data_IF_994555426936
#
_entry.id   IF_994555426936
#
_cell.length_a   1.000
_cell.length_b   1.000
_cell.length_c   1.000
_cell.angle_alpha   90.00
_cell.angle_beta   90.00
_cell.angle_gamma   90.00
#
_symmetry.space_group_name_H-M   'P 1'
#
loop_
_entity.id
_entity.type
_entity.pdbx_description
1 polymer ?
#
# COMPACT_ATOMS: atom_id res chain seq x y z
N UNK A 1 -2.03 -26.44 -20.69
CA UNK A 1 -1.76 -27.35 -19.24
C UNK A 1 -1.68 -26.32 -18.32
N UNK A 2 -2.10 -26.51 -17.23
CA UNK A 2 -2.59 -25.46 -16.59
C UNK A 2 -2.73 -24.06 -16.75
N UNK A 3 -4.39 -23.75 -16.35
CA UNK A 3 -4.67 -22.52 -16.64
C UNK A 3 -4.34 -22.05 -15.38
N UNK A 4 -3.78 -22.35 -14.27
CA UNK A 4 -3.67 -21.85 -12.84
C UNK A 4 -2.19 -21.40 -12.51
N UNK A 5 -2.23 -19.94 -12.06
CA UNK A 5 -1.47 -19.36 -11.91
C UNK A 5 -0.47 -20.12 -10.57
N UNK A 6 0.94 -19.98 -10.92
CA UNK A 6 1.45 -20.77 -9.84
C UNK A 6 1.14 -19.93 -8.55
N UNK A 7 1.73 -20.29 -7.31
CA UNK A 7 1.46 -20.12 -6.21
C UNK A 7 2.31 -18.46 -6.00
N UNK A 8 3.35 -18.55 -6.90
CA UNK A 8 4.35 -17.55 -6.87
C UNK A 8 3.60 -16.49 -7.52
N UNK A 9 3.16 -16.72 -8.77
CA UNK A 9 2.37 -15.51 -9.31
C UNK A 9 0.99 -14.71 -8.70
N UNK A 10 0.32 -16.05 -7.97
CA UNK A 10 -0.77 -15.69 -7.19
C UNK A 10 -0.05 -14.47 -6.04
N UNK A 11 0.80 -15.05 -5.32
CA UNK A 11 2.00 -14.47 -4.05
C UNK A 11 2.31 -12.58 -4.56
N UNK A 12 3.08 -12.78 -5.78
CA UNK A 12 3.35 -11.59 -6.19
C UNK A 12 2.08 -10.56 -6.94
N UNK A 13 1.10 -11.06 -7.28
CA UNK A 13 -0.31 -10.57 -7.80
C UNK A 13 -1.02 -9.47 -6.31
N UNK A 14 -0.62 -10.55 -5.25
CA UNK A 14 -1.54 -10.13 -4.20
C UNK A 14 -0.60 -8.60 -3.61
N UNK A 15 1.10 -8.90 -3.62
CA UNK A 15 1.58 -8.09 -2.98
C UNK A 15 1.94 -7.20 -3.60
N UNK A 16 1.86 -6.96 -5.13
CA UNK A 16 1.47 -6.02 -6.30
C UNK A 16 -0.01 -5.39 -5.35
N UNK A 17 -1.10 -5.67 -5.74
CA UNK A 17 -2.19 -5.17 -5.33
C UNK A 17 -2.25 -4.42 -3.95
N UNK A 18 -1.71 -5.08 -2.87
CA UNK A 18 -1.57 -4.49 -1.37
C UNK A 18 -0.13 -3.29 -1.34
N UNK A 19 0.57 -3.30 -2.30
CA UNK A 19 1.51 -1.80 -2.71
C UNK A 19 0.50 -1.24 -3.21
N UNK A 20 0.10 -1.58 -3.97
CA UNK A 20 -0.67 -0.36 -5.46
C UNK A 20 -1.71 0.13 -4.20
N UNK A 21 -2.64 -0.64 -3.70
CA UNK A 21 -3.70 0.27 -2.72
C UNK A 21 -3.03 0.91 -1.63
N UNK A 22 -1.57 0.76 -1.34
CA UNK A 22 -1.05 1.55 -0.03
C UNK A 22 -0.70 2.76 -0.37
N UNK A 23 -0.08 2.76 -2.23
CA UNK A 23 0.24 4.27 -2.80
C UNK A 23 -0.67 5.02 -2.72
N UNK A 24 -1.98 4.52 -3.31
CA UNK A 24 -2.94 5.28 -3.83
C UNK A 24 -3.84 5.79 -2.39
N UNK A 25 -4.02 4.92 -1.08
CA UNK A 25 -4.26 5.37 -0.14
C UNK A 25 -3.67 6.49 0.52
N UNK A 26 -2.23 6.29 0.53
CA UNK A 26 -1.33 7.62 0.80
C UNK A 26 -1.10 9.31 -0.02
N UNK A 27 -1.68 9.11 -1.47
CA UNK A 27 -1.95 10.20 -2.50
C UNK A 27 -3.02 10.81 -1.86
N UNK A 28 -4.04 9.97 -1.94
CA UNK A 28 -5.14 10.57 -1.21
C UNK A 28 -5.48 10.93 0.13
N UNK A 29 -4.73 10.74 0.61
CA UNK A 29 -4.43 11.26 2.14
C UNK A 29 -3.34 12.78 2.08
N UNK A 30 -2.67 12.56 1.38
CA UNK A 30 -1.73 13.79 1.09
C UNK A 30 -2.63 15.20 0.42
N UNK A 31 -3.50 14.40 -0.28
CA UNK A 31 -4.39 15.47 -1.28
C UNK A 31 -5.18 16.25 0.16
N UNK A 32 -5.86 15.77 1.18
CA UNK A 32 -6.87 16.08 1.78
C UNK A 32 -6.37 16.52 3.30
N UNK A 33 -5.45 16.10 3.16
CA UNK A 33 -4.79 16.71 4.48
C UNK A 33 -3.91 18.57 4.48
N UNK A 34 -5.17 19.18 5.19
CA UNK A 34 -4.53 20.59 5.58
C UNK A 34 -3.25 20.75 6.16
N UNK A 35 -2.35 19.82 6.75
CA UNK A 35 -1.61 20.02 7.10
C UNK A 35 0.12 19.16 6.49
N UNK A 36 0.31 20.94 6.23
CA UNK A 36 1.90 20.57 4.83
C UNK A 36 2.74 19.36 4.93
N UNK A 37 3.22 19.46 6.78
CA UNK A 37 4.42 19.04 6.69
C UNK A 37 3.69 16.93 6.40
N UNK A 38 2.09 16.97 7.19
CA UNK A 38 1.77 15.60 6.94
C UNK A 38 1.57 15.14 5.43
N UNK A 39 1.47 16.17 4.91
CA UNK A 39 0.97 15.81 3.19
C UNK A 39 2.57 15.38 2.40
N UNK A 40 3.25 16.28 3.00
CA UNK A 40 4.65 15.95 2.34
C UNK A 40 5.15 14.55 3.02
N UNK A 41 4.85 14.02 4.21
CA UNK A 41 5.12 12.93 4.65
C UNK A 41 4.70 11.52 3.56
N UNK A 42 3.10 11.87 3.96
CA UNK A 42 2.62 11.07 2.68
C UNK A 42 2.97 10.69 1.30
N UNK A 43 3.00 12.18 0.89
CA UNK A 43 3.70 12.00 -0.67
C UNK A 43 5.43 10.99 -0.33
N UNK A 44 5.94 11.30 -0.03
CA UNK A 44 7.60 10.41 0.55
C UNK A 44 7.32 8.73 1.01
N UNK A 45 6.14 8.45 1.39
CA UNK A 45 5.78 6.92 2.19
C UNK A 45 5.34 6.53 0.65
N UNK A 46 4.40 6.72 -0.03
CA UNK A 46 3.42 7.05 -1.40
C UNK A 46 4.74 6.61 -2.22
N UNK A 47 5.54 7.65 -2.90
CA UNK A 47 6.93 7.84 -3.49
C UNK A 47 7.77 5.90 -3.31
N UNK A 48 8.17 5.98 -1.85
CA UNK A 48 9.07 4.85 -1.45
C UNK A 48 8.01 3.94 -1.83
N UNK A 49 6.73 3.10 -1.69
CA UNK A 49 6.16 1.92 -2.31
C UNK A 49 5.66 2.52 -3.81
N UNK A 50 5.74 3.44 -4.52
CA UNK A 50 5.33 2.82 -5.84
C UNK A 50 6.75 2.41 -6.56
N UNK A 51 7.97 2.73 -5.93
CA UNK A 51 9.07 1.98 -6.68
C UNK A 51 9.13 0.88 -6.04
N UNK A 52 8.92 0.19 -4.84
CA UNK A 52 8.47 -1.16 -4.85
C UNK A 52 6.97 -2.02 -5.55
N UNK A 53 6.19 -1.39 -5.91
CA UNK A 53 5.19 -2.12 -6.80
C UNK A 53 5.71 -1.60 -8.53
N UNK A 54 6.53 -1.26 -8.80
CA UNK A 54 7.49 -0.88 -10.01
C UNK A 54 8.37 -2.42 -10.18
N UNK A 55 8.63 -2.55 -8.62
CA UNK A 55 9.88 -3.84 -8.64
C UNK A 55 8.72 -4.74 -8.82
N UNK A 56 7.82 -5.00 -8.15
CA UNK A 56 6.75 -6.07 -8.17
C UNK A 56 6.06 -6.38 -9.66
N UNK A 57 5.62 -5.27 -10.11
CA UNK A 57 5.56 -5.75 -11.72
C UNK A 57 6.47 -6.05 -12.67
N UNK A 58 7.71 -5.65 -12.28
CA UNK A 58 8.70 -6.46 -13.41
C UNK A 58 8.87 -7.93 -12.92
N UNK A 59 8.77 -7.73 -11.22
CA UNK A 59 9.22 -9.33 -11.63
C UNK A 59 7.58 -10.00 -11.85
N UNK A 60 6.77 -9.56 -11.38
CA UNK A 60 5.35 -10.48 -12.63
C UNK A 60 5.78 -10.84 -13.94
N UNK A 61 5.90 -9.59 -14.53
CA UNK A 61 6.64 -9.55 -16.06
C UNK A 61 7.79 -10.68 -16.07
N UNK A 62 8.57 -10.99 -15.48
CA UNK A 62 9.75 -12.01 -15.66
C UNK A 62 9.32 -13.08 -15.37
N UNK A 63 7.55 -13.60 -14.36
CA UNK A 63 7.23 -14.92 -14.66
C UNK A 63 6.54 -15.03 -15.64
N UNK A 64 6.19 -14.63 -16.53
CA UNK A 64 5.64 -14.23 -17.74
C UNK A 64 4.15 -14.40 -17.71
N UNK A 65 3.66 -13.82 -16.43
CA UNK A 65 2.34 -13.03 -16.16
C UNK A 65 2.47 -11.54 -16.60
N UNK A 66 0.97 -10.98 -16.34
CA UNK A 66 1.55 -9.83 -16.43
C UNK A 66 0.66 -8.95 -15.45
N UNK A 67 0.91 -7.83 -14.42
CA UNK A 67 0.52 -7.15 -13.36
C UNK A 67 -1.03 -6.92 -13.47
N UNK A 68 -1.66 -7.65 -12.47
CA UNK A 68 -2.89 -6.59 -12.81
C UNK A 68 -3.28 -5.27 -13.05
N UNK A 69 -3.76 -4.86 -14.18
CA UNK A 69 -4.19 -3.81 -14.36
C UNK A 69 -4.57 -3.12 -12.93
N UNK A 70 -4.65 -1.67 -12.66
CA UNK A 70 -5.13 -0.94 -12.18
C UNK A 70 -6.97 -1.19 -12.05
N UNK A 71 -7.71 -1.90 -11.19
CA UNK A 71 -8.60 -2.35 -11.46
C UNK A 71 -9.55 -0.99 -11.02
N UNK A 72 -10.13 -0.46 -12.55
CA UNK A 72 -11.03 0.68 -13.07
C UNK A 72 -12.10 0.38 -12.38
N UNK A 73 -12.42 -0.32 -11.74
CA UNK A 73 -13.40 -1.03 -10.94
C UNK A 73 -13.66 -0.43 -9.84
N UNK A 74 -13.04 0.34 -8.91
CA UNK A 74 -12.46 1.25 -7.89
C UNK A 74 -12.92 3.04 -8.14
N UNK A 75 -13.79 3.29 -9.28
CA UNK A 75 -13.68 4.32 -9.56
C UNK A 75 -15.27 4.59 -8.84
N UNK A 76 -15.71 3.33 -8.67
CA UNK A 76 -17.62 3.44 -7.87
C UNK A 76 -17.38 3.54 -6.63
N UNK A 77 -16.20 3.70 -5.74
CA UNK A 77 -15.51 4.14 -4.29
C UNK A 77 -15.26 5.20 -3.78
N UNK A 78 -14.73 5.78 -4.97
CA UNK A 78 -14.19 7.61 -5.01
C UNK A 78 -15.27 8.01 -4.39
N UNK A 79 -17.04 7.71 -5.46
CA UNK A 79 -17.72 8.61 -4.62
C UNK A 79 -18.33 8.46 -3.33
N UNK A 80 -17.74 7.74 -2.46
CA UNK A 80 -18.32 7.08 -1.05
C UNK A 80 -16.99 7.64 -0.04
N UNK A 81 -16.13 7.53 -1.15
CA UNK A 81 -14.62 8.30 0.00
C UNK A 81 -15.48 9.77 -0.20
N UNK A 82 -15.52 10.51 -1.74
CA UNK A 82 -16.11 11.75 -1.57
C UNK A 82 -17.23 12.28 -0.87
N UNK A 83 -18.50 11.73 -0.75
CA UNK A 83 -19.19 12.06 0.58
C UNK A 83 -18.89 12.04 1.77
N UNK A 84 -18.17 10.80 2.80
CA UNK A 84 -17.10 10.90 3.95
C UNK A 84 -16.08 12.57 3.97
N UNK A 85 -16.11 12.94 2.49
CA UNK A 85 -14.92 14.17 2.67
C UNK A 85 -15.54 15.35 3.56
N UNK A 86 -16.75 15.58 3.19
CA UNK A 86 -17.88 16.74 4.03
C UNK A 86 -18.01 17.10 5.34
N UNK A 87 -17.61 15.49 5.95
CA UNK A 87 -17.81 15.50 7.77
C UNK A 87 -16.10 15.57 7.98
N UNK A 88 -15.30 15.96 6.75
CA UNK A 88 -14.17 16.21 7.64
C UNK A 88 -13.84 18.17 8.40
N UNK A 89 -13.76 17.80 9.19
CA UNK A 89 -13.19 19.44 10.18
C UNK A 89 -12.06 19.33 10.37
N UNK A 90 -11.33 21.02 10.75
CA UNK A 90 -9.92 21.01 10.67
C UNK A 90 -8.55 20.36 11.64
N UNK A 91 -9.70 19.64 12.50
CA UNK A 91 -8.81 18.91 14.23
C UNK A 91 -8.56 17.22 13.80
N UNK A 92 -8.41 16.92 12.44
CA UNK A 92 -8.48 15.73 11.51
C UNK A 92 -7.08 14.97 10.98
N UNK A 93 -5.77 16.04 10.88
CA UNK A 93 -4.98 15.17 10.87
C UNK A 93 -4.11 14.44 11.98
N UNK A 94 -4.10 14.40 12.89
CA UNK A 94 -4.15 13.43 14.03
C UNK A 94 -5.21 11.92 13.69
N UNK A 95 -6.42 12.31 13.26
CA UNK A 95 -7.13 11.10 13.05
C UNK A 95 -6.27 10.19 11.61
N UNK A 96 -6.46 11.38 10.46
CA UNK A 96 -5.92 10.80 9.63
C UNK A 96 -4.99 10.00 9.72
N UNK A 97 -3.99 10.68 10.39
CA UNK A 97 -2.49 9.81 10.46
C UNK A 97 -2.77 8.55 11.47
N UNK A 98 -3.49 8.63 12.55
CA UNK A 98 -3.82 7.50 12.99
C UNK A 98 -4.81 6.03 11.96
N UNK A 99 -5.71 7.00 11.08
CA UNK A 99 -6.46 5.98 10.75
C UNK A 99 -5.03 5.67 9.44
N UNK A 100 -4.09 5.89 9.18
CA UNK A 100 -2.85 5.18 8.06
C UNK A 100 -2.26 4.68 9.37
N UNK A 101 -1.95 4.97 10.23
CA UNK A 101 -1.16 4.16 11.34
C UNK A 101 -2.01 2.27 11.30
N UNK A 102 -2.91 2.71 11.28
CA UNK A 102 -3.71 1.27 11.71
C UNK A 102 -4.05 0.56 10.31
N UNK A 103 -4.47 1.18 9.23
CA UNK A 103 -3.82 0.64 7.94
C UNK A 103 -2.43 0.03 7.50
N UNK A 104 -1.53 0.48 8.26
CA UNK A 104 -0.29 0.34 8.49
C UNK A 104 -0.11 -1.13 8.98
N UNK A 105 -0.65 -1.43 10.07
CA UNK A 105 -0.76 -2.69 10.94
C UNK A 105 -1.71 -3.76 10.33
N UNK A 106 -2.97 -3.24 9.69
CA UNK A 106 -3.42 -4.02 9.24
C UNK A 106 -2.76 -4.46 7.51
N UNK A 107 -2.36 -3.93 6.93
CA UNK A 107 -1.39 -4.45 5.76
C UNK A 107 -0.11 -5.00 6.39
N UNK A 108 0.61 -4.92 7.34
CA UNK A 108 1.66 -5.64 7.56
C UNK A 108 1.03 -6.85 8.09
N UNK A 109 -0.22 -7.25 8.51
CA UNK A 109 -0.94 -8.44 8.81
C UNK A 109 -1.02 -9.32 7.66
N UNK A 110 -1.93 -8.16 6.53
CA UNK A 110 -2.10 -9.31 5.27
C UNK A 110 -1.00 -9.54 4.53
N UNK A 111 0.30 -8.64 4.52
CA UNK A 111 1.91 -9.48 4.19
C UNK A 111 2.25 -10.63 5.06
N UNK A 112 1.45 -10.67 6.12
CA UNK A 112 2.51 -11.95 6.68
C UNK A 112 1.73 -13.03 6.30
N UNK A 113 0.12 -13.05 6.08
CA UNK A 113 -0.57 -13.86 5.28
C UNK A 113 -0.42 -14.44 4.20
N UNK A 114 -0.10 -13.15 3.48
CA UNK A 114 0.29 -13.85 2.12
C UNK A 114 1.95 -14.39 1.58
N UNK A 115 2.96 -14.37 2.82
CA UNK A 115 4.19 -15.60 2.59
C UNK A 115 3.66 -16.45 2.99
N UNK A 116 2.61 -17.44 2.99
CA UNK A 116 2.62 -18.73 3.28
C UNK A 116 3.00 -19.80 2.13
N UNK A 117 3.32 -19.73 0.91
CA UNK A 117 3.55 -20.70 0.03
C UNK A 117 4.47 -20.52 -0.87
N UNK A 118 5.35 -19.31 -0.87
CA UNK A 118 6.22 -18.94 -2.18
C UNK A 118 8.15 -19.05 -1.57
N UNK A 119 8.13 -20.41 -2.13
CA UNK A 119 9.79 -20.63 -1.62
C UNK A 119 10.80 -19.90 -2.65
N UNK A 120 10.25 -18.56 -3.16
CA UNK A 120 10.79 -18.00 -4.39
C UNK A 120 11.85 -16.54 -3.49
N UNK A 121 13.39 -16.86 -3.77
CA UNK A 121 14.05 -15.85 -2.74
C UNK A 121 13.70 -14.35 -3.55
N UNK A 122 13.21 -14.10 -4.97
CA UNK A 122 12.88 -13.51 -5.51
C UNK A 122 11.95 -12.47 -4.67
N UNK A 123 10.65 -13.28 -4.70
CA UNK A 123 9.88 -12.99 -3.77
C UNK A 123 10.00 -12.79 -2.09
N UNK A 124 10.95 -13.16 -1.43
CA UNK A 124 11.29 -13.23 -0.15
C UNK A 124 11.99 -12.22 -0.14
N UNK A 125 12.79 -11.65 -1.01
CA UNK A 125 13.53 -10.02 -1.14
C UNK A 125 12.53 -9.12 -1.22
N UNK A 126 11.53 -8.55 -1.68
CA UNK A 126 10.60 -7.93 -2.22
C UNK A 126 9.46 -8.00 -1.11
N UNK A 127 9.33 -8.84 -0.61
CA UNK A 127 8.20 -9.42 0.77
C UNK A 127 9.25 -8.52 1.83
N UNK A 128 10.35 -9.08 2.49
CA UNK A 128 10.87 -8.51 3.29
C UNK A 128 11.44 -7.04 2.91
N UNK A 129 11.47 -6.53 2.18
CA UNK A 129 11.49 -4.71 1.81
C UNK A 129 10.51 -4.38 1.92
N UNK A 130 9.21 -5.24 1.78
CA UNK A 130 7.84 -4.47 2.05
C UNK A 130 7.52 -4.27 3.43
N UNK A 131 7.70 -5.09 3.77
CA UNK A 131 7.87 -5.45 6.02
C UNK A 131 8.82 -4.46 6.59
N UNK A 132 10.19 -4.09 5.86
CA UNK A 132 10.92 -3.31 6.02
C UNK A 132 10.13 -1.89 6.04
N UNK A 133 9.42 -1.26 4.74
CA UNK A 133 9.11 -0.05 4.66
C UNK A 133 7.98 0.04 5.18
N UNK A 134 6.89 -0.72 5.60
CA UNK A 134 5.84 -0.76 6.56
C UNK A 134 6.32 -0.55 7.78
N UNK A 135 7.18 -1.54 8.78
CA UNK A 135 7.61 -1.13 9.93
C UNK A 135 7.90 0.39 9.78
N UNK A 136 9.12 1.02 9.30
CA UNK A 136 9.26 2.09 9.05
C UNK A 136 8.64 3.16 9.14
N UNK A 137 7.32 3.10 8.66
CA UNK A 137 6.34 3.81 7.78
C UNK A 137 5.52 3.99 9.37
N UNK A 138 5.22 2.92 9.99
CA UNK A 138 4.44 2.33 11.32
C UNK A 138 5.39 3.64 12.25
N UNK A 139 6.70 3.22 12.81
CA UNK A 139 7.73 4.59 13.45
C UNK A 139 7.27 5.64 13.18
N UNK A 140 7.40 6.23 11.77
CA UNK A 140 7.56 7.67 11.52
C UNK A 140 6.25 8.26 11.78
N UNK A 141 5.05 7.56 11.68
CA UNK A 141 3.46 7.83 11.95
C UNK A 141 3.00 8.08 13.27
N UNK A 142 3.89 6.96 14.15
CA UNK A 142 3.82 6.95 15.23
C UNK A 142 4.37 8.20 16.29
N UNK A 143 5.43 9.05 15.35
CA UNK A 143 6.62 10.34 15.84
C UNK A 143 5.85 11.24 15.16
N UNK A 144 5.05 11.10 14.40
CA UNK A 144 4.01 12.08 13.93
C UNK A 144 2.89 12.27 14.69
N UNK A 145 2.53 11.56 15.47
CA UNK A 145 1.06 11.36 16.03
C UNK A 145 1.54 12.14 17.32
N UNK A 146 3.15 11.72 17.74
CA UNK A 146 3.17 12.26 19.55
C UNK A 146 3.86 13.45 19.35
N UNK A 147 3.89 14.50 18.01
CA UNK A 147 4.45 15.26 18.19
C UNK A 147 3.41 16.60 17.87
#
# INVERSE_FOLDING_TARGET
MGILRSAQQVALQELHQLAQESVDHYRDSAEFVDDSTAAQLFKRIADQRASLVANVAQAIRETGDLPAAPDADRETGEQLLHRLHAWFTADQTQDVLQQRLQAEEDLATALAENASDASDPAFQALHDQFATQISGTVQTLKQAIKS
#
